data_IF_428895709149
#
_entry.id   IF_428895709149
#
_cell.length_a   1.000
_cell.length_b   1.000
_cell.length_c   1.000
_cell.angle_alpha   90.00
_cell.angle_beta   90.00
_cell.angle_gamma   90.00
#
_symmetry.space_group_name_H-M   'P 1'
#
loop_
_entity.id
_entity.type
_entity.pdbx_description
1 polymer ?
#
# COMPACT_ATOMS: atom_id res chain seq x y z
N UNK A 1 26.74 -34.65 -45.76
CA UNK A 1 27.90 -34.70 -45.38
C UNK A 1 28.08 -33.30 -44.87
N UNK A 2 29.26 -32.87 -43.57
CA UNK A 2 29.67 -31.96 -43.00
C UNK A 2 28.31 -31.49 -41.98
N UNK A 3 28.33 -31.42 -40.92
CA UNK A 3 28.82 -30.62 -39.75
C UNK A 3 28.97 -29.47 -39.53
N UNK A 4 28.39 -28.71 -38.58
CA UNK A 4 28.02 -28.37 -37.18
C UNK A 4 29.39 -27.43 -36.82
N UNK A 5 29.06 -26.17 -36.71
CA UNK A 5 29.71 -25.39 -36.07
C UNK A 5 29.56 -23.87 -36.10
N UNK A 6 28.47 -22.96 -35.24
CA UNK A 6 29.04 -22.18 -33.98
C UNK A 6 27.57 -22.04 -33.28
N UNK A 7 27.63 -22.64 -32.03
CA UNK A 7 27.34 -22.56 -31.18
C UNK A 7 28.33 -21.19 -30.10
N UNK A 8 27.75 -20.17 -29.86
CA UNK A 8 28.18 -19.25 -29.15
C UNK A 8 28.12 -17.41 -29.24
N UNK A 9 26.31 -17.27 -29.11
CA UNK A 9 26.06 -16.01 -28.03
C UNK A 9 24.78 -16.77 -27.40
N UNK A 10 25.04 -16.94 -26.54
CA UNK A 10 24.47 -16.65 -25.24
C UNK A 10 25.33 -16.22 -24.47
N UNK A 11 24.52 -15.04 -23.80
CA UNK A 11 25.21 -13.61 -22.85
C UNK A 11 25.78 -12.88 -23.05
N UNK A 12 25.20 -11.95 -23.74
CA UNK A 12 25.34 -10.28 -23.69
C UNK A 12 23.97 -9.64 -23.38
N UNK A 13 23.88 -9.23 -21.76
CA UNK A 13 22.96 -8.37 -21.26
C UNK A 13 23.73 -7.02 -21.25
N UNK A 14 24.26 -6.54 -22.52
CA UNK A 14 24.37 -4.71 -22.10
C UNK A 14 24.04 -4.51 -23.81
N UNK A 15 22.10 -4.06 -23.50
CA UNK A 15 22.09 -2.94 -24.25
C UNK A 15 22.05 -2.38 -23.06
N UNK A 16 23.19 -1.33 -23.62
CA UNK A 16 23.69 0.26 -22.62
C UNK A 16 22.06 0.95 -22.45
N UNK A 17 21.54 0.86 -21.81
CA UNK A 17 20.54 1.86 -21.62
C UNK A 17 20.77 3.56 -21.67
N UNK A 18 20.39 3.90 -23.19
CA UNK A 18 20.45 5.02 -23.75
C UNK A 18 20.86 6.56 -22.42
N UNK A 19 21.67 7.01 -22.67
CA UNK A 19 21.92 8.19 -21.86
C UNK A 19 20.35 9.13 -21.06
N UNK A 20 18.95 9.13 -22.09
CA UNK A 20 17.90 9.47 -21.73
C UNK A 20 17.41 8.63 -20.90
N UNK A 21 17.88 7.65 -20.46
CA UNK A 21 16.79 6.38 -19.47
C UNK A 21 17.61 6.58 -18.62
N UNK A 22 18.78 7.03 -18.56
CA UNK A 22 19.15 7.00 -16.82
C UNK A 22 19.35 8.55 -16.36
N UNK A 23 19.15 9.27 -17.71
CA UNK A 23 18.71 11.12 -17.10
C UNK A 23 16.75 11.05 -16.76
N UNK A 24 16.29 9.80 -17.43
CA UNK A 24 14.77 9.69 -16.79
C UNK A 24 15.24 9.37 -15.73
N UNK A 25 16.05 7.91 -15.61
CA UNK A 25 15.94 7.32 -13.89
C UNK A 25 16.24 8.35 -12.80
N UNK A 26 17.33 9.56 -12.92
CA UNK A 26 17.88 10.32 -12.10
C UNK A 26 16.79 11.52 -11.63
N UNK A 27 16.38 12.33 -12.76
CA UNK A 27 15.35 13.00 -12.74
C UNK A 27 14.07 12.71 -12.20
N UNK A 28 13.65 11.15 -12.38
CA UNK A 28 12.73 10.23 -11.24
C UNK A 28 13.11 9.84 -9.61
N UNK A 29 14.66 9.60 -9.80
CA UNK A 29 14.88 9.84 -8.57
C UNK A 29 15.10 11.37 -7.64
N UNK A 30 15.39 12.51 -8.40
CA UNK A 30 15.73 14.02 -8.28
C UNK A 30 13.75 14.38 -7.73
N UNK A 31 12.84 13.98 -8.54
CA UNK A 31 11.26 13.83 -8.07
C UNK A 31 11.24 12.64 -7.14
N UNK A 32 12.23 12.79 -5.76
CA UNK A 32 11.72 12.05 -4.22
C UNK A 32 11.60 14.03 -4.33
N UNK A 33 10.28 14.30 -3.89
CA UNK A 33 9.68 15.29 -3.10
C UNK A 33 9.94 14.59 -2.01
N UNK A 34 11.43 15.06 -1.00
CA UNK A 34 11.39 15.03 0.54
C UNK A 34 10.18 15.77 0.33
N UNK A 35 9.11 14.46 1.60
CA UNK A 35 8.06 15.71 1.90
C UNK A 35 9.14 16.63 3.50
N UNK A 36 8.77 17.53 2.98
CA UNK A 36 8.88 18.90 3.46
C UNK A 36 9.72 18.90 5.45
N UNK A 37 11.20 18.76 4.88
CA UNK A 37 11.51 17.94 6.40
C UNK A 37 11.35 18.23 7.81
N UNK A 38 11.07 19.33 8.06
CA UNK A 38 10.35 19.68 9.04
C UNK A 38 8.91 19.31 9.77
N UNK A 39 8.06 19.40 9.27
CA UNK A 39 6.59 19.12 9.32
C UNK A 39 6.29 18.19 8.30
N UNK A 40 5.93 16.70 8.75
CA UNK A 40 4.76 16.39 7.14
C UNK A 40 3.72 17.31 7.19
N UNK A 41 2.76 17.99 7.68
CA UNK A 41 1.91 18.56 7.09
C UNK A 41 2.03 19.97 6.76
N UNK A 42 3.38 20.58 6.86
CA UNK A 42 3.44 21.43 5.96
C UNK A 42 3.20 21.52 4.41
N UNK A 43 3.31 20.32 3.80
CA UNK A 43 3.17 19.77 2.99
C UNK A 43 1.88 20.50 1.99
N UNK A 44 0.42 20.22 3.27
CA UNK A 44 -0.82 21.12 2.47
C UNK A 44 -0.42 22.85 2.44
N UNK A 45 0.04 23.24 3.18
CA UNK A 45 -0.04 24.83 3.10
C UNK A 45 1.16 25.19 2.34
N UNK A 46 2.89 24.60 2.49
CA UNK A 46 3.40 25.01 1.88
C UNK A 46 3.92 24.21 0.25
N UNK A 47 3.15 23.61 0.17
CA UNK A 47 3.39 23.10 -1.52
C UNK A 47 2.00 22.57 -2.21
N UNK A 48 1.30 22.47 -1.48
CA UNK A 48 -0.62 21.62 -2.25
C UNK A 48 -1.00 23.15 -2.31
N UNK A 49 -0.99 23.69 -1.59
CA UNK A 49 -2.31 25.30 -1.37
C UNK A 49 -1.01 26.00 -2.26
N UNK A 50 0.17 26.23 -2.45
CA UNK A 50 0.69 27.31 -3.43
C UNK A 50 0.78 26.86 -5.31
N UNK A 51 0.51 25.62 -5.08
CA UNK A 51 0.15 25.17 -6.26
C UNK A 51 -0.96 25.38 -7.16
N UNK A 52 -2.14 24.90 -6.26
CA UNK A 52 -4.22 24.94 -6.72
C UNK A 52 -4.16 26.09 -6.05
N UNK A 53 -3.94 27.09 -5.30
CA UNK A 53 -4.84 28.13 -5.14
C UNK A 53 -6.68 28.13 -4.15
N UNK A 54 -6.89 26.83 -3.57
CA UNK A 54 -8.03 26.74 -3.56
C UNK A 54 -8.57 27.55 -2.15
N UNK A 55 -7.82 28.32 -1.26
CA UNK A 55 -7.86 29.02 -0.33
C UNK A 55 -8.52 28.44 1.01
N UNK A 56 -8.78 29.19 2.14
CA UNK A 56 -9.24 28.39 3.43
C UNK A 56 -9.64 27.57 2.94
N UNK A 57 -10.59 27.23 2.19
CA UNK A 57 -11.83 26.44 2.33
C UNK A 57 -11.78 25.27 1.64
N UNK A 58 -10.22 25.34 0.22
CA UNK A 58 -10.17 24.13 -0.17
C UNK A 58 -9.79 23.08 0.59
N UNK A 59 -10.07 21.76 -0.66
CA UNK A 59 -9.04 20.67 0.39
C UNK A 59 -7.94 20.64 0.94
N UNK A 60 -6.70 21.64 0.85
CA UNK A 60 -5.33 21.51 1.21
C UNK A 60 -5.49 22.06 2.62
N UNK A 61 -5.80 23.06 3.06
CA UNK A 61 -6.36 23.89 3.99
C UNK A 61 -7.45 23.33 4.75
N UNK A 62 -8.57 23.58 4.49
CA UNK A 62 -9.50 22.93 5.11
C UNK A 62 -9.93 22.01 5.39
N UNK A 63 -9.39 21.10 4.87
CA UNK A 63 -9.32 19.24 5.28
C UNK A 63 -8.07 18.73 5.76
N UNK A 64 -6.89 18.62 4.40
CA UNK A 64 -5.82 17.94 4.51
C UNK A 64 -5.36 18.65 5.50
N UNK A 65 -4.38 20.21 5.89
CA UNK A 65 -3.66 20.48 7.02
C UNK A 65 -4.50 20.07 8.34
N UNK A 66 -5.96 20.55 8.24
CA UNK A 66 -6.96 20.66 9.51
C UNK A 66 -6.51 19.03 10.02
N UNK A 67 -6.69 17.60 9.29
CA UNK A 67 -6.56 16.91 9.66
C UNK A 67 -5.41 16.30 10.27
N UNK A 68 -4.51 16.28 8.98
CA UNK A 68 -2.87 15.79 9.34
C UNK A 68 -2.67 16.47 10.93
N UNK A 69 -2.34 17.69 11.49
CA UNK A 69 -2.20 18.42 12.38
C UNK A 69 -2.39 17.51 13.44
N UNK A 70 -3.87 17.29 13.24
CA UNK A 70 -4.44 16.52 14.48
C UNK A 70 -3.94 15.25 14.87
N UNK A 71 -4.20 14.23 13.53
CA UNK A 71 -3.66 12.84 13.18
C UNK A 71 -2.10 13.24 13.98
N UNK A 72 -1.34 13.81 13.48
CA UNK A 72 0.38 14.24 14.12
C UNK A 72 0.14 14.32 15.73
N UNK A 73 -0.40 15.32 16.23
CA UNK A 73 -0.51 16.05 17.27
C UNK A 73 -0.95 14.10 18.00
N UNK A 74 -2.36 13.76 17.88
CA UNK A 74 -2.77 12.42 18.46
C UNK A 74 -2.07 11.20 18.55
N UNK A 75 -0.86 11.21 17.44
CA UNK A 75 0.05 10.05 16.94
C UNK A 75 0.48 9.54 18.33
N UNK A 76 0.71 10.23 19.54
CA UNK A 76 1.19 9.82 21.06
C UNK A 76 0.52 8.63 21.25
N UNK A 77 -1.07 8.43 21.53
CA UNK A 77 -1.51 7.56 21.82
C UNK A 77 -1.99 6.39 21.44
N UNK A 78 -1.33 6.30 20.04
CA UNK A 78 -1.79 5.00 19.08
C UNK A 78 -0.89 3.69 19.39
N UNK A 79 -1.03 2.97 19.25
CA UNK A 79 0.10 1.78 19.38
C UNK A 79 1.04 1.97 18.11
N UNK A 80 2.34 0.88 18.66
CA UNK A 80 3.15 1.12 17.51
C UNK A 80 2.67 0.58 16.51
N UNK A 81 1.80 -0.35 15.87
CA UNK A 81 0.95 -0.72 14.73
C UNK A 81 0.14 0.87 14.20
N UNK A 82 -0.34 1.21 14.73
CA UNK A 82 -1.14 2.79 14.80
C UNK A 82 -0.44 3.57 14.70
N UNK A 83 0.60 3.81 14.94
CA UNK A 83 1.97 4.93 14.59
C UNK A 83 2.41 4.79 13.14
N UNK A 84 2.66 3.49 12.79
CA UNK A 84 3.35 3.01 11.32
C UNK A 84 2.16 3.02 10.69
N UNK A 85 1.09 3.00 10.76
CA UNK A 85 -0.32 2.87 9.94
C UNK A 85 -0.35 4.45 9.42
N UNK A 86 -0.18 5.47 11.03
CA UNK A 86 -0.35 6.78 10.80
C UNK A 86 0.29 7.75 9.73
N UNK A 87 1.76 7.19 9.75
CA UNK A 87 2.88 7.34 9.23
C UNK A 87 2.33 7.58 7.52
N UNK A 88 2.45 5.73 7.29
CA UNK A 88 2.22 5.22 6.06
C UNK A 88 1.16 5.54 5.03
N UNK A 89 -0.16 6.35 6.32
CA UNK A 89 -1.32 6.25 5.30
C UNK A 89 -1.32 7.79 5.12
N UNK A 90 -0.63 9.21 5.49
CA UNK A 90 -0.20 10.23 5.75
C UNK A 90 0.74 10.63 4.26
N UNK A 91 2.18 9.79 4.73
CA UNK A 91 2.77 9.68 2.85
C UNK A 91 2.29 9.36 1.88
N UNK A 92 1.33 8.24 1.86
CA UNK A 92 0.92 7.99 0.58
C UNK A 92 -0.27 8.76 0.00
N UNK A 93 -0.80 9.43 1.01
CA UNK A 93 -1.77 10.41 0.55
C UNK A 93 -1.17 11.25 -0.30
N UNK A 94 -0.40 11.75 0.16
CA UNK A 94 0.68 13.10 0.01
C UNK A 94 1.35 12.40 -1.41
N UNK A 95 1.62 11.98 -1.51
CA UNK A 95 2.26 11.18 -2.77
C UNK A 95 1.18 11.18 -3.83
N UNK A 96 0.14 10.46 -3.54
CA UNK A 96 -1.03 10.54 -4.60
C UNK A 96 -1.33 11.68 -5.15
N UNK A 97 -1.15 12.71 -4.31
CA UNK A 97 -1.37 14.43 -4.56
C UNK A 97 -0.45 14.81 -5.44
N UNK A 98 0.49 14.50 -5.17
CA UNK A 98 1.62 15.06 -5.89
C UNK A 98 1.70 14.35 -7.35
N UNK A 99 1.76 12.94 -7.35
CA UNK A 99 1.56 12.38 -8.95
C UNK A 99 0.61 13.33 -9.63
N UNK A 100 -1.05 13.52 -8.99
CA UNK A 100 -1.97 13.65 -9.09
C UNK A 100 -1.57 15.03 -10.27
N UNK A 101 -0.84 16.28 -9.62
CA UNK A 101 -0.98 17.66 -9.86
C UNK A 101 0.11 17.32 -10.82
N UNK A 102 1.00 16.64 -10.86
CA UNK A 102 2.18 16.79 -11.98
C UNK A 102 1.80 15.95 -12.94
N UNK A 103 0.21 15.35 -13.06
CA UNK A 103 0.27 14.58 -14.45
C UNK A 103 0.53 15.56 -15.49
N UNK A 104 -0.33 16.78 -15.36
CA UNK A 104 -0.06 18.21 -15.91
C UNK A 104 0.09 19.34 -15.45
N UNK A 105 1.11 19.72 -15.22
CA UNK A 105 2.10 20.73 -14.51
C UNK A 105 1.84 22.04 -15.26
N UNK A 106 1.02 22.20 -16.32
CA UNK A 106 0.79 23.60 -16.81
C UNK A 106 -0.89 23.74 -17.01
N UNK A 107 -1.26 22.89 -16.27
CA UNK A 107 -3.22 22.63 -16.39
C UNK A 107 -3.24 22.09 -14.75
N UNK A 108 -3.62 22.46 -13.84
CA UNK A 108 -3.99 22.48 -12.81
C UNK A 108 -5.11 22.08 -12.50
N UNK A 109 -5.37 20.99 -12.21
CA UNK A 109 -6.83 20.68 -11.44
C UNK A 109 -7.46 21.77 -11.00
N UNK A 110 -9.14 21.74 -10.91
CA UNK A 110 -10.09 22.30 -9.98
C UNK A 110 -9.92 21.83 -8.95
N UNK A 111 -10.56 22.80 -7.92
CA UNK A 111 -10.45 22.76 -6.45
C UNK A 111 -11.38 21.55 -6.32
N UNK A 112 -12.54 21.95 -6.55
CA UNK A 112 -13.67 20.43 -6.83
C UNK A 112 -12.68 18.94 -7.40
N UNK A 113 -12.06 19.14 -7.81
CA UNK A 113 -11.58 17.96 -8.82
C UNK A 113 -9.73 17.41 -8.25
N UNK A 114 -9.46 18.36 -7.47
CA UNK A 114 -8.35 17.98 -6.24
C UNK A 114 -9.27 17.45 -5.28
N UNK A 115 -10.19 17.94 -4.78
CA UNK A 115 -10.82 17.53 -3.45
C UNK A 115 -11.50 16.03 -4.00
N UNK A 116 -12.14 15.57 -4.84
CA UNK A 116 -12.52 14.95 -5.32
C UNK A 116 -11.40 13.34 -5.93
N UNK A 117 -10.69 13.28 -6.23
CA UNK A 117 -9.28 13.02 -6.28
C UNK A 117 -9.14 12.55 -4.58
N UNK A 118 -8.92 13.54 -3.96
CA UNK A 118 -8.08 13.23 -2.73
C UNK A 118 -8.92 12.13 -2.02
N UNK A 119 -10.07 12.74 -1.81
CA UNK A 119 -11.13 11.18 -1.42
C UNK A 119 -11.05 10.02 -1.63
N UNK A 120 -11.20 9.95 -2.92
CA UNK A 120 -10.97 9.19 -3.75
C UNK A 120 -9.69 8.04 -3.44
N UNK A 121 -8.27 8.52 -3.31
CA UNK A 121 -7.24 8.04 -2.78
C UNK A 121 -7.42 7.63 -1.23
N UNK A 122 -8.01 8.04 -0.21
CA UNK A 122 -8.47 8.14 1.01
C UNK A 122 -8.26 6.16 1.34
N UNK A 123 -9.21 5.50 0.78
CA UNK A 123 -9.39 3.85 1.00
C UNK A 123 -7.85 3.00 0.26
N UNK A 124 -7.80 3.44 -0.25
CA UNK A 124 -6.68 2.77 -1.11
C UNK A 124 -5.03 3.09 0.19
N UNK A 125 -5.11 4.48 0.13
CA UNK A 125 -4.09 4.49 1.23
C UNK A 125 -3.96 4.18 2.61
N UNK A 126 -5.57 3.94 3.02
CA UNK A 126 -5.69 3.54 4.54
C UNK A 126 -5.45 1.80 4.39
N UNK A 127 -5.97 1.19 3.26
CA UNK A 127 -5.17 -0.38 3.56
C UNK A 127 -4.04 -0.59 2.54
N UNK A 128 -3.29 0.28 2.90
CA UNK A 128 -1.91 -0.51 2.30
C UNK A 128 -1.97 -1.91 2.77
N UNK A 129 -0.69 -2.71 1.77
CA UNK A 129 -0.41 -3.99 2.16
C UNK A 129 0.55 -4.06 3.44
N UNK A 130 1.47 -2.81 3.48
CA UNK A 130 1.72 -3.40 5.27
C UNK A 130 1.19 -2.96 6.35
N UNK A 131 0.85 -1.70 6.28
CA UNK A 131 0.71 -1.06 7.25
C UNK A 131 -1.16 -0.56 6.77
N UNK A 132 -2.23 -1.82 7.35
CA UNK A 132 -3.36 -1.88 6.88
C UNK A 132 -4.36 -0.70 8.59
N UNK A 133 -5.16 0.01 7.85
CA UNK A 133 -6.67 0.32 8.36
C UNK A 133 -7.19 -1.17 9.06
N UNK A 134 -7.32 -2.03 8.24
CA UNK A 134 -8.02 -3.35 8.41
C UNK A 134 -7.44 -4.32 9.51
N UNK A 135 -6.54 -3.59 9.78
CA UNK A 135 -5.64 -4.84 10.74
C UNK A 135 -5.27 -4.08 12.47
N UNK A 136 -5.74 -2.26 12.43
CA UNK A 136 -5.38 -1.58 13.86
C UNK A 136 -6.49 -2.44 14.48
N UNK A 137 -5.74 -2.09 15.82
CA UNK A 137 -6.18 -2.69 16.99
C UNK A 137 -6.94 -1.91 17.28
N UNK A 138 -8.60 -2.02 18.48
CA UNK A 138 -9.72 -1.68 18.85
C UNK A 138 -9.40 -0.01 19.31
N UNK A 139 -8.12 0.42 20.33
CA UNK A 139 -7.92 1.45 21.12
C UNK A 139 -7.35 2.42 19.57
N UNK A 140 -7.04 1.66 18.61
CA UNK A 140 -6.75 2.60 17.55
C UNK A 140 -7.60 3.37 16.67
N UNK A 141 -8.87 2.22 16.48
CA UNK A 141 -9.96 2.56 15.79
C UNK A 141 -10.74 3.85 17.00
N UNK A 142 -10.78 4.09 18.26
CA UNK A 142 -11.34 4.53 18.72
C UNK A 142 -10.70 6.09 18.84
N UNK A 143 -9.22 6.45 18.95
CA UNK A 143 -8.45 6.98 18.93
C UNK A 143 -8.62 7.82 17.50
N UNK A 144 -8.72 7.17 16.36
CA UNK A 144 -9.30 7.69 14.75
C UNK A 144 -10.12 8.34 15.30
N UNK A 145 -11.08 7.92 15.75
CA UNK A 145 -12.68 8.40 15.91
C UNK A 145 -12.84 10.16 16.78
N UNK A 146 -12.06 9.97 17.81
CA UNK A 146 -11.79 11.18 18.77
C UNK A 146 -10.71 12.21 17.57
N UNK A 147 -10.32 11.92 16.73
CA UNK A 147 -9.45 12.96 15.91
C UNK A 147 -10.36 13.94 14.26
N UNK A 148 -11.19 12.91 14.32
CA UNK A 148 -12.23 13.26 13.46
C UNK A 148 -13.23 13.65 13.55
N UNK A 149 -14.15 15.19 12.87
CA UNK A 149 -15.45 15.19 13.32
C UNK A 149 -16.28 14.96 12.99
N UNK A 150 -17.02 14.52 13.83
CA UNK A 150 -18.62 14.05 13.22
C UNK A 150 -19.52 14.47 11.99
N UNK A 151 -19.36 16.05 11.92
CA UNK A 151 -20.36 16.24 11.03
C UNK A 151 -19.16 15.70 9.54
N UNK A 152 -17.72 15.40 9.37
CA UNK A 152 -17.17 15.51 8.27
C UNK A 152 -17.30 14.09 8.21
N UNK A 153 -17.33 13.24 8.87
CA UNK A 153 -17.87 11.93 8.66
C UNK A 153 -18.98 11.16 8.29
N UNK A 154 -20.06 11.96 8.41
CA UNK A 154 -21.26 11.80 8.22
C UNK A 154 -21.59 12.59 6.94
N UNK A 155 -20.75 13.31 6.50
CA UNK A 155 -21.15 13.84 5.10
C UNK A 155 -21.19 12.92 4.34
N UNK A 156 -21.52 13.07 2.95
CA UNK A 156 -21.67 12.45 1.51
C UNK A 156 -20.45 11.82 1.26
N UNK A 157 -19.28 12.66 1.41
CA UNK A 157 -17.82 12.14 0.64
C UNK A 157 -17.61 10.94 1.75
N UNK A 158 -17.58 11.80 3.17
CA UNK A 158 -16.99 10.98 3.97
C UNK A 158 -17.80 9.05 4.32
N UNK A 159 -19.19 9.43 4.12
CA UNK A 159 -19.72 7.74 4.20
C UNK A 159 -18.85 7.24 3.13
N UNK A 160 -19.33 7.40 1.72
CA UNK A 160 -18.84 7.22 0.40
C UNK A 160 -17.34 6.64 1.39
N UNK A 161 -16.55 7.73 1.19
CA UNK A 161 -15.16 6.84 2.07
C UNK A 161 -15.32 5.63 3.06
N UNK A 162 -15.90 5.83 4.07
CA UNK A 162 -16.04 4.56 5.18
C UNK A 162 -16.63 3.49 4.12
N UNK A 163 -17.48 3.26 3.24
CA UNK A 163 -18.04 2.49 2.54
C UNK A 163 -16.76 1.69 2.10
N UNK A 164 -16.02 2.12 0.93
CA UNK A 164 -14.85 2.06 0.20
C UNK A 164 -14.00 1.31 1.19
N UNK A 165 -13.82 1.99 2.45
CA UNK A 165 -12.50 1.25 3.31
C UNK A 165 -13.10 -0.01 3.93
N UNK A 166 -14.29 0.06 3.77
CA UNK A 166 -14.97 -1.24 4.68
C UNK A 166 -14.85 -2.06 3.69
N UNK A 167 -15.72 -1.87 2.37
CA UNK A 167 -15.46 -3.02 1.38
C UNK A 167 -14.00 -3.90 0.97
N UNK A 168 -13.34 -2.89 1.40
CA UNK A 168 -11.80 -3.43 0.86
C UNK A 168 -11.17 -3.92 1.86
N UNK A 169 -11.70 -3.76 3.52
CA UNK A 169 -10.93 -4.36 4.54
C UNK A 169 -12.31 -5.89 4.95
N UNK A 170 -13.54 -5.83 4.78
CA UNK A 170 -13.98 -7.15 3.95
C UNK A 170 -13.93 -8.40 2.86
N UNK A 171 -13.08 -7.51 1.65
CA UNK A 171 -12.69 -8.28 0.62
C UNK A 171 -11.36 -9.02 0.73
N UNK A 172 -10.21 -8.08 1.92
CA UNK A 172 -9.26 -8.64 2.64
C UNK A 172 -9.67 -10.11 3.91
N UNK A 173 -10.65 -9.66 4.63
CA UNK A 173 -10.58 -10.89 5.33
C UNK A 173 -11.33 -12.28 4.98
N UNK A 174 -11.97 -11.71 3.86
CA UNK A 174 -12.35 -12.95 2.98
C UNK A 174 -11.44 -13.28 2.32
N UNK A 175 -10.35 -12.91 1.60
CA UNK A 175 -9.25 -13.59 1.02
C UNK A 175 -8.34 -14.24 1.90
N UNK A 176 -8.28 -13.93 3.08
CA UNK A 176 -7.21 -14.15 4.23
C UNK A 176 -8.05 -15.69 4.60
N UNK A 177 -8.98 -15.55 5.25
CA UNK A 177 -10.63 -16.79 5.07
C UNK A 177 -9.90 -17.92 4.39
N UNK A 178 -10.34 -17.64 2.91
CA UNK A 178 -10.12 -18.22 1.70
C UNK A 178 -8.36 -19.31 1.80
N UNK A 179 -7.46 -18.17 1.80
CA UNK A 179 -6.28 -18.42 1.96
C UNK A 179 -5.76 -19.73 3.02
N UNK A 180 -6.61 -19.52 4.16
CA UNK A 180 -5.85 -20.07 5.27
C UNK A 180 -6.68 -21.71 5.09
N UNK A 181 -7.93 -21.50 4.38
CA UNK A 181 -8.59 -23.00 4.40
C UNK A 181 -7.72 -23.81 3.52
N UNK A 182 -7.20 -23.26 2.33
CA UNK A 182 -6.61 -23.74 1.21
C UNK A 182 -5.18 -24.07 1.96
N UNK A 183 -4.49 -23.69 2.46
CA UNK A 183 -3.55 -24.12 3.51
C UNK A 183 -3.36 -25.46 4.01
N UNK A 184 -4.76 -25.18 5.05
CA UNK A 184 -5.08 -26.41 5.98
C UNK A 184 -5.51 -27.68 5.01
N UNK A 185 -6.34 -27.23 4.06
CA UNK A 185 -6.39 -28.54 3.58
C UNK A 185 -5.00 -29.00 2.09
N UNK A 186 -3.96 -28.54 1.81
CA UNK A 186 -2.85 -28.75 1.51
C UNK A 186 -2.21 -29.14 2.39
N UNK A 187 -1.53 -29.17 4.04
CA UNK A 187 -1.06 -29.22 4.78
C UNK A 187 -1.85 -30.73 5.42
N UNK A 188 -3.05 -30.99 5.09
CA UNK A 188 -3.95 -32.59 5.67
C UNK A 188 -3.16 -33.19 4.68
N UNK A 189 -3.18 -33.07 2.92
CA UNK A 189 -2.80 -33.40 2.36
C UNK A 189 -1.51 -34.42 2.04
N UNK A 190 -0.42 -33.37 2.54
CA UNK A 190 0.71 -34.04 2.73
C UNK A 190 1.17 -34.80 3.88
N UNK A 191 0.24 -34.52 4.84
CA UNK A 191 0.38 -35.43 6.13
C UNK A 191 -0.04 -36.67 6.13
N UNK A 192 -1.17 -36.92 4.76
CA UNK A 192 -1.96 -38.51 4.53
C UNK A 192 -0.63 -39.09 3.46
N UNK A 193 0.52 -38.00 2.41
CA UNK A 193 1.27 -38.51 1.73
C UNK A 193 2.02 -38.66 2.32
N UNK A 194 2.49 -38.37 3.58
CA UNK A 194 3.92 -38.86 4.66
C UNK A 194 3.72 -39.95 5.35
N UNK A 195 2.49 -40.30 5.92
CA UNK A 195 1.76 -41.41 6.51
C UNK A 195 2.35 -42.67 5.11
N UNK A 196 1.67 -42.50 4.18
CA UNK A 196 1.64 -43.29 3.14
C UNK A 196 2.68 -43.73 2.69
N UNK A 197 4.00 -42.97 2.32
CA UNK A 197 5.02 -42.92 2.32
C UNK A 197 6.02 -43.99 3.15
N UNK A 198 5.62 -43.73 4.77
CA UNK A 198 6.43 -44.28 5.91
C UNK A 198 5.62 -45.72 5.96
N UNK A 199 4.63 -45.94 5.39
CA UNK A 199 3.95 -47.09 6.17
C UNK A 199 4.50 -48.04 4.97
N UNK A 200 4.47 -47.81 3.25
CA UNK A 200 5.44 -47.91 1.96
C UNK A 200 6.53 -48.78 2.49
N UNK A 201 7.30 -47.74 3.01
CA UNK A 201 8.93 -48.27 3.11
C UNK A 201 9.35 -49.02 4.43
N UNK A 202 7.95 -48.98 5.41
CA UNK A 202 7.96 -49.77 6.50
C UNK A 202 8.12 -51.26 5.78
N UNK A 203 7.06 -52.01 4.83
CA UNK A 203 6.86 -52.81 4.35
C UNK A 203 7.88 -53.06 3.42
N UNK A 204 8.45 -52.50 2.58
CA UNK A 204 9.80 -52.50 2.02
C UNK A 204 10.57 -52.79 2.58
N UNK A 205 10.86 -52.29 3.64
CA UNK A 205 12.25 -52.81 4.36
C UNK A 205 11.77 -54.36 5.03
N UNK A 206 10.45 -54.28 5.50
CA UNK A 206 10.12 -55.98 6.35
C UNK A 206 10.50 -57.33 4.66
N UNK A 207 10.19 -56.89 3.80
CA UNK A 207 10.08 -57.49 2.96
C UNK A 207 11.58 -57.80 2.07
N UNK A 208 12.50 -57.20 2.42
CA UNK A 208 13.83 -57.05 2.26
C UNK A 208 14.34 -57.78 3.24
N UNK A 209 14.33 -57.70 4.32
CA UNK A 209 14.46 -58.71 5.65
C UNK A 209 14.41 -60.09 5.31
N UNK A 210 13.39 -60.56 4.94
CA UNK A 210 12.96 -61.80 4.80
C UNK A 210 13.32 -62.74 3.80
N UNK A 211 14.40 -61.46 2.98
CA UNK A 211 14.96 -62.46 1.75
C UNK A 211 16.78 -62.54 1.53
N UNK A 212 17.08 -61.99 2.59
CA UNK A 212 18.84 -62.02 3.89
C UNK A 212 18.26 -63.33 4.29
#
# INVERSE_FOLDING_TARGET
>A
MKKLLFILIIFSPILKASSQQQIFQSLYSDIKMKPCDNDICDFYTNYLEKKVECGKGGYAIGYGYKYCSKFDKYKKNYSNYGKLWNDSAMKCLQTKLVNYINLDPYNMPSCEDLERFAFKSHPTCYTQKKYSFCNLRAKDYINILKVIQAKDLLSKKGIKQVLATAKICIKNKLRFKKKNKIKLEFKKKIKALNFLILNITKQLQKNIRKNL
#
